data_IF_444880306165
#
_entry.id   IF_444880306165
#
_cell.length_a   1.000
_cell.length_b   1.000
_cell.length_c   1.000
_cell.angle_alpha   90.00
_cell.angle_beta   90.00
_cell.angle_gamma   90.00
#
_symmetry.space_group_name_H-M   'P 1'
#
loop_
_entity.id
_entity.type
_entity.pdbx_description
1 polymer ?
#
# COMPACT_ATOMS: atom_id res chain seq x y z
N UNK A 1 -9.70 5.25 16.53
CA UNK A 1 -9.49 5.60 14.62
C UNK A 1 -8.87 4.36 14.39
N UNK A 2 -9.52 3.35 13.09
CA UNK A 2 -9.37 2.93 12.05
C UNK A 2 -8.92 3.86 10.96
N UNK A 3 -7.08 3.63 10.74
CA UNK A 3 -6.43 4.10 9.53
C UNK A 3 -6.16 3.25 8.23
N UNK A 4 -6.54 3.52 7.44
CA UNK A 4 -6.20 2.01 5.91
C UNK A 4 -5.49 2.74 5.40
N UNK A 5 -3.88 2.14 5.70
CA UNK A 5 -2.65 2.95 5.21
C UNK A 5 -2.57 2.73 3.57
N UNK A 6 -3.35 1.66 3.24
CA UNK A 6 -2.91 0.99 1.74
C UNK A 6 -4.39 0.56 0.66
N UNK A 7 -4.89 1.76 0.22
CA UNK A 7 -6.01 1.44 -0.84
C UNK A 7 -5.78 2.12 -2.35
N UNK A 8 -6.24 1.96 -3.35
CA UNK A 8 -6.15 2.29 -5.10
C UNK A 8 -7.38 3.45 -4.87
N UNK A 9 -6.76 4.59 -6.09
CA UNK A 9 -7.78 5.35 -6.43
C UNK A 9 -8.67 4.86 -7.44
N UNK A 10 -9.92 4.83 -7.79
CA UNK A 10 -11.00 4.60 -8.47
C UNK A 10 -10.65 5.54 -9.82
N UNK A 11 -10.91 4.70 -10.99
CA UNK A 11 -11.09 5.28 -11.93
C UNK A 11 -12.63 5.33 -12.34
N UNK A 12 -13.57 5.82 -11.62
CA UNK A 12 -14.53 5.88 -12.59
C UNK A 12 -14.73 6.89 -10.77
N UNK A 13 -15.61 7.94 -11.50
CA UNK A 13 -15.99 9.35 -10.66
C UNK A 13 -17.62 8.47 -10.38
N UNK A 14 -18.28 8.04 -12.08
CA UNK A 14 -19.95 7.21 -11.30
C UNK A 14 -19.76 6.00 -11.61
N UNK A 15 -20.93 5.39 -11.43
CA UNK A 15 -21.14 3.96 -11.99
C UNK A 15 -20.53 3.50 -12.63
N UNK A 16 -19.77 2.64 -12.65
CA UNK A 16 -19.05 1.67 -13.45
C UNK A 16 -19.53 1.00 -14.70
N UNK A 17 -19.39 1.38 -16.10
CA UNK A 17 -20.76 0.76 -16.87
C UNK A 17 -20.22 -0.73 -17.25
N UNK A 18 -20.76 -1.62 -17.09
CA UNK A 18 -20.63 -2.88 -17.49
C UNK A 18 -19.78 -3.58 -18.51
N UNK A 19 -19.48 -3.10 -19.75
CA UNK A 19 -18.25 -3.25 -20.66
C UNK A 19 -17.17 -2.65 -19.80
N UNK A 20 -17.03 -1.72 -19.08
CA UNK A 20 -15.54 -1.56 -18.65
C UNK A 20 -14.98 -2.65 -16.95
N UNK A 21 -15.95 -3.31 -16.28
CA UNK A 21 -15.73 -4.13 -15.29
C UNK A 21 -14.65 -5.60 -16.31
N UNK A 22 -13.33 -5.60 -15.09
CA UNK A 22 -12.39 -6.31 -15.07
C UNK A 22 -12.32 -7.00 -13.85
N UNK A 23 -12.50 -8.56 -14.06
CA UNK A 23 -12.68 -9.68 -13.37
C UNK A 23 -10.93 -10.23 -12.95
N UNK A 24 -10.58 -10.52 -12.42
CA UNK A 24 -9.07 -11.16 -12.05
C UNK A 24 -9.39 -12.21 -11.80
N UNK A 25 -8.92 -13.45 -11.93
CA UNK A 25 -9.19 -14.63 -11.23
C UNK A 25 -8.11 -15.42 -10.47
N UNK A 26 -7.04 -14.73 -10.85
CA UNK A 26 -5.60 -15.40 -10.25
C UNK A 26 -4.94 -14.26 -9.27
N UNK A 27 -5.52 -13.14 -8.99
CA UNK A 27 -5.16 -11.95 -7.92
C UNK A 27 -5.36 -13.06 -6.30
N UNK A 28 -6.61 -13.80 -6.14
CA UNK A 28 -6.96 -14.88 -4.82
C UNK A 28 -7.49 -15.66 -5.53
N UNK A 29 -6.91 -16.80 -4.40
CA UNK A 29 -7.36 -18.21 -4.98
C UNK A 29 -8.53 -18.49 -4.18
N UNK A 30 -9.30 -17.21 -3.66
CA UNK A 30 -11.01 -17.89 -3.02
C UNK A 30 -11.94 -17.57 -4.02
N UNK A 31 -11.56 -16.58 -4.31
CA UNK A 31 -12.29 -15.08 -5.91
C UNK A 31 -11.93 -14.92 -6.44
N UNK A 32 -12.99 -14.45 -7.44
CA UNK A 32 -12.41 -13.20 -8.41
C UNK A 32 -12.42 -11.82 -7.76
N UNK A 33 -11.72 -11.12 -8.65
CA UNK A 33 -11.64 -9.54 -7.95
C UNK A 33 -11.88 -8.70 -9.34
N UNK A 34 -12.81 -7.93 -9.00
CA UNK A 34 -13.19 -6.82 -9.98
C UNK A 34 -11.68 -5.43 -9.66
N UNK A 35 -11.47 -4.97 -10.76
CA UNK A 35 -10.07 -4.00 -10.18
C UNK A 35 -10.82 -2.64 -11.07
N UNK A 36 -11.89 -2.63 -11.30
CA UNK A 36 -12.83 -1.63 -11.80
C UNK A 36 -14.13 -0.83 -11.04
N UNK A 37 -13.83 -0.02 -10.53
CA UNK A 37 -14.82 0.35 -9.60
C UNK A 37 -14.48 1.88 -9.53
N UNK A 38 -15.67 2.38 -8.83
CA UNK A 38 -16.45 4.10 -8.96
C UNK A 38 -16.16 4.34 -7.49
N UNK A 39 -15.98 5.98 -7.25
CA UNK A 39 -15.93 6.27 -6.10
C UNK A 39 -16.64 6.14 -4.86
N UNK A 40 -17.84 5.78 -5.35
CA UNK A 40 -19.26 5.42 -3.85
C UNK A 40 -18.78 3.69 -4.05
N UNK A 41 -18.52 2.90 -5.19
CA UNK A 41 -18.19 1.74 -4.47
C UNK A 41 -17.02 1.88 -3.53
N UNK A 42 -16.09 2.44 -3.78
CA UNK A 42 -14.87 2.60 -2.40
C UNK A 42 -14.84 3.21 -1.73
N UNK A 43 -16.16 4.22 -1.51
CA UNK A 43 -16.59 4.77 -0.11
C UNK A 43 -17.88 3.71 0.78
N UNK A 44 -18.30 2.93 -0.20
CA UNK A 44 -19.35 2.30 0.56
C UNK A 44 -18.08 0.82 1.19
N UNK A 45 -17.50 0.27 0.48
CA UNK A 45 -16.28 -0.59 0.79
C UNK A 45 -15.37 -0.50 2.41
N UNK A 46 -14.97 1.16 2.14
CA UNK A 46 -14.24 2.09 3.15
C UNK A 46 -14.85 2.32 4.28
N UNK A 47 -16.64 1.94 4.78
CA UNK A 47 -16.94 2.50 5.88
C UNK A 47 -16.51 1.86 7.21
N UNK A 48 -16.01 0.72 7.19
CA UNK A 48 -15.13 0.45 8.30
C UNK A 48 -13.85 1.20 8.65
N UNK A 49 -13.40 2.02 7.70
CA UNK A 49 -12.16 2.74 8.09
C UNK A 49 -12.27 4.51 8.64
N UNK A 50 -12.19 4.84 9.39
CA UNK A 50 -12.40 6.37 9.40
C UNK A 50 -11.68 6.94 8.42
N UNK A 51 -10.26 6.90 8.47
CA UNK A 51 -9.59 7.78 7.07
C UNK A 51 -9.21 6.13 6.31
N UNK A 52 -8.59 6.63 4.92
CA UNK A 52 -8.43 5.59 3.96
C UNK A 52 -6.84 6.88 2.95
N UNK A 53 -5.69 6.10 3.14
CA UNK A 53 -4.94 6.25 2.41
C UNK A 53 -4.83 5.64 0.78
N UNK A 54 -5.34 6.76 -0.03
CA UNK A 54 -5.39 6.22 -1.84
C UNK A 54 -4.70 6.74 -2.41
N UNK A 55 -4.17 6.27 -3.47
CA UNK A 55 -2.93 6.26 -4.43
C UNK A 55 -3.15 5.57 -5.86
N UNK A 56 -2.90 6.45 -6.53
CA UNK A 56 -2.24 5.26 -7.96
C UNK A 56 -0.44 5.29 -8.22
N UNK A 57 -0.73 4.06 -9.38
CA UNK A 57 0.82 4.21 -9.67
C UNK A 57 1.13 5.03 -10.89
N UNK A 58 1.96 5.35 -10.92
CA UNK A 58 2.77 6.35 -12.30
C UNK A 58 3.88 5.18 -12.84
N UNK A 59 3.12 5.24 -14.67
CA UNK A 59 4.37 4.60 -15.28
C UNK A 59 5.42 4.86 -16.13
N UNK A 60 6.20 4.42 -16.78
CA UNK A 60 7.18 4.95 -17.41
C UNK A 60 6.78 5.72 -18.75
N UNK A 61 7.85 7.14 -19.15
CA UNK A 61 7.78 8.02 -19.71
C UNK A 61 7.44 7.64 -21.28
N UNK A 62 6.19 7.96 -21.65
CA UNK A 62 5.79 7.35 -23.16
C UNK A 62 4.74 6.13 -22.88
N UNK A 63 4.69 4.99 -21.78
CA UNK A 63 3.68 4.27 -21.40
C UNK A 63 2.53 5.10 -20.90
N UNK A 64 1.60 5.94 -22.04
CA UNK A 64 0.43 6.58 -21.52
C UNK A 64 -0.42 5.29 -21.40
N UNK A 65 -0.69 4.64 -20.29
CA UNK A 65 -1.38 3.47 -19.92
C UNK A 65 -2.45 4.04 -19.18
N UNK A 66 -3.70 3.80 -19.65
CA UNK A 66 -5.27 4.57 -19.81
C UNK A 66 -5.80 4.90 -18.04
N UNK A 67 -5.39 3.88 -17.10
CA UNK A 67 -5.86 3.90 -15.15
C UNK A 67 -4.56 3.98 -14.38
N UNK A 68 -5.47 4.81 -13.52
CA UNK A 68 -5.66 5.59 -12.34
C UNK A 68 -5.10 4.37 -10.93
N UNK A 69 -5.44 3.73 -11.27
CA UNK A 69 -5.64 2.53 -9.68
C UNK A 69 -4.11 1.48 -9.63
N UNK A 70 -3.22 1.84 -10.76
CA UNK A 70 -1.79 1.14 -11.14
C UNK A 70 -2.25 -0.04 -11.70
N UNK A 71 -3.58 -0.36 -12.18
CA UNK A 71 -3.53 -1.40 -12.67
C UNK A 71 -4.10 -1.81 -14.19
N UNK A 72 -3.59 -0.36 -14.89
CA UNK A 72 -3.59 0.20 -16.09
C UNK A 72 -4.75 0.02 -16.77
N UNK A 73 -6.10 0.43 -15.89
CA UNK A 73 -7.68 0.02 -16.65
C UNK A 73 -8.16 1.34 -16.52
N UNK A 74 -8.48 2.37 -17.36
CA UNK A 74 -9.22 3.15 -18.19
C UNK A 74 -10.79 3.23 -17.31
N UNK A 75 -10.90 4.49 -17.24
CA UNK A 75 -11.86 4.89 -16.37
C UNK A 75 -12.57 6.34 -16.88
N UNK A 76 -13.41 7.33 -16.22
CA UNK A 76 -13.85 8.07 -16.75
C UNK A 76 -12.87 9.65 -16.10
N UNK A 77 -12.20 9.58 -14.97
CA UNK A 77 -11.11 10.27 -14.26
C UNK A 77 -9.79 10.48 -15.77
N UNK A 78 -9.95 11.59 -16.75
CA UNK A 78 -8.63 11.13 -17.63
C UNK A 78 -7.82 13.00 -17.25
N UNK A 79 -7.31 12.69 -16.03
CA UNK A 79 -6.41 14.21 -15.86
C UNK A 79 -5.23 13.49 -14.80
N UNK A 80 -4.54 12.62 -15.34
CA UNK A 80 -3.14 12.02 -15.13
C UNK A 80 -3.41 11.31 -13.69
N UNK A 81 -2.27 10.58 -13.19
CA UNK A 81 -2.36 10.04 -11.58
C UNK A 81 -2.13 10.82 -10.66
N UNK A 82 -1.68 11.35 -10.29
CA UNK A 82 -1.48 12.11 -9.30
C UNK A 82 -2.94 13.30 -9.03
N UNK A 83 -3.62 14.03 -10.83
CA UNK A 83 -4.57 15.00 -10.38
C UNK A 83 -5.80 14.20 -10.36
N UNK A 84 -5.79 12.90 -10.74
CA UNK A 84 -7.01 11.81 -10.28
C UNK A 84 -7.17 11.43 -8.84
N UNK A 85 -6.36 11.28 -8.37
CA UNK A 85 -6.00 11.00 -6.74
C UNK A 85 -5.98 12.11 -6.08
N UNK A 86 -6.00 13.05 -6.14
CA UNK A 86 -5.73 14.36 -5.78
C UNK A 86 -7.44 14.71 -6.13
N UNK A 87 -8.11 14.53 -7.12
CA UNK A 87 -9.34 14.94 -7.29
C UNK A 87 -10.22 14.41 -6.18
N UNK A 88 -10.24 13.24 -6.16
CA UNK A 88 -10.95 12.18 -5.45
C UNK A 88 -10.57 12.06 -3.87
N UNK A 89 -9.31 12.25 -2.99
CA UNK A 89 -8.99 12.76 -1.79
C UNK A 89 -9.46 14.27 -1.67
N UNK A 90 -9.72 15.26 -2.36
CA UNK A 90 -10.58 16.52 -2.30
C UNK A 90 -12.13 16.41 -2.35
N UNK A 91 -12.46 16.11 -3.25
CA UNK A 91 -13.87 15.46 -2.94
C UNK A 91 -14.03 14.95 -1.49
N UNK A 92 -13.21 14.16 -0.57
CA UNK A 92 -13.57 13.29 0.94
C UNK A 92 -12.34 13.84 1.47
N UNK A 93 -11.92 15.15 1.90
CA UNK A 93 -10.92 15.36 2.50
C UNK A 93 -11.09 14.81 3.98
N UNK A 94 -12.19 14.47 4.70
CA UNK A 94 -12.15 14.24 6.52
C UNK A 94 -11.82 12.80 6.15
N UNK A 95 -12.41 12.08 5.13
CA UNK A 95 -12.39 10.54 4.73
C UNK A 95 -10.56 10.20 4.32
N UNK A 96 -10.17 10.66 3.28
CA UNK A 96 -8.88 10.28 2.33
C UNK A 96 -7.89 11.21 2.71
N UNK A 97 -6.77 10.96 2.10
CA UNK A 97 -5.59 11.30 2.01
C UNK A 97 -4.45 10.39 1.05
N UNK A 98 -4.47 11.43 0.14
CA UNK A 98 -3.96 11.40 -1.39
C UNK A 98 -2.44 11.05 -1.07
N UNK A 99 -1.53 9.99 -1.81
CA UNK A 99 -0.50 9.90 -1.96
C UNK A 99 -0.18 9.70 -3.45
N UNK A 100 1.08 10.72 -3.66
CA UNK A 100 1.61 10.93 -5.06
C UNK A 100 1.84 9.71 -5.57
N UNK A 101 2.12 9.46 -6.80
CA UNK A 101 3.08 8.30 -7.35
C UNK A 101 4.10 9.12 -8.69
N UNK A 102 5.21 8.71 -8.57
CA UNK A 102 6.25 9.49 -9.69
C UNK A 102 7.06 7.98 -10.11
N UNK A 103 7.32 8.24 -11.01
CA UNK A 103 8.49 7.15 -11.65
C UNK A 103 9.78 7.96 -12.22
N UNK A 104 10.98 7.08 -11.67
CA UNK A 104 12.26 7.73 -11.83
C UNK A 104 12.61 7.88 -13.10
N UNK A 105 12.53 7.09 -13.99
CA UNK A 105 13.08 7.58 -15.17
C UNK A 105 11.97 8.53 -15.88
N UNK A 106 11.09 9.23 -15.62
CA UNK A 106 10.48 10.71 -15.83
C UNK A 106 11.56 11.87 -15.50
N UNK A 107 11.36 12.57 -16.66
CA UNK A 107 12.79 14.07 -16.21
C UNK A 107 12.44 14.91 -15.65
N UNK A 108 10.63 14.72 -15.66
CA UNK A 108 9.94 16.02 -14.39
C UNK A 108 9.78 15.14 -13.32
N UNK A 109 10.29 14.52 -12.84
CA UNK A 109 10.02 13.33 -11.56
C UNK A 109 9.91 13.86 -10.13
N UNK A 110 10.80 15.02 -10.12
CA UNK A 110 11.29 15.92 -9.12
C UNK A 110 10.00 17.00 -9.08
N UNK A 111 10.09 17.65 -9.96
CA UNK A 111 9.50 18.67 -10.30
C UNK A 111 7.56 18.27 -10.01
N UNK A 112 7.29 16.96 -10.26
CA UNK A 112 5.99 16.53 -10.31
C UNK A 112 5.77 16.38 -8.52
N UNK A 113 6.91 15.78 -7.81
CA UNK A 113 7.02 15.82 -6.34
C UNK A 113 6.34 17.17 -6.03
N UNK A 114 7.37 18.02 -6.09
CA UNK A 114 6.89 19.79 -5.60
C UNK A 114 5.74 20.10 -5.97
N UNK A 115 5.18 20.13 -7.68
CA UNK A 115 3.03 20.27 -7.77
C UNK A 115 2.58 19.16 -6.91
N UNK A 116 2.73 17.98 -6.66
CA UNK A 116 2.12 17.01 -6.11
C UNK A 116 2.02 17.75 -4.51
N UNK A 117 2.73 18.02 -3.88
CA UNK A 117 2.91 18.40 -2.14
C UNK A 117 2.12 20.17 -2.27
N UNK A 118 2.24 20.99 -3.30
CA UNK A 118 1.87 21.70 -2.95
C UNK A 118 0.81 22.40 -3.46
N UNK A 119 0.08 22.14 -4.80
CA UNK A 119 -1.04 22.45 -5.68
C UNK A 119 -1.87 21.53 -5.57
N UNK A 120 -1.33 20.09 -5.46
CA UNK A 120 -2.37 18.89 -5.39
C UNK A 120 -3.05 18.34 -3.76
N UNK A 121 -2.16 18.78 -3.04
CA UNK A 121 -2.09 18.58 -1.55
C UNK A 121 -2.12 16.99 -0.81
N UNK A 122 -1.33 16.51 -2.01
CA UNK A 122 -0.88 14.87 -1.91
C UNK A 122 0.22 15.35 -0.84
N UNK A 123 0.25 13.91 0.22
CA UNK A 123 0.62 13.59 1.63
C UNK A 123 1.97 13.02 1.61
N UNK A 124 2.24 12.52 0.53
CA UNK A 124 2.79 10.97 -0.01
C UNK A 124 3.52 10.20 -0.52
N UNK A 125 3.78 9.18 -1.00
CA UNK A 125 4.77 8.49 -2.71
C UNK A 125 4.21 7.30 -2.09
N UNK A 126 3.39 6.68 -3.74
CA UNK A 126 3.46 5.21 -3.98
C UNK A 126 4.21 4.85 -4.63
N UNK A 127 5.87 3.88 -4.09
CA UNK A 127 6.23 3.18 -5.51
C UNK A 127 5.93 1.98 -5.46
N UNK A 128 6.61 1.08 -6.69
CA UNK A 128 6.28 -0.36 -6.81
C UNK A 128 7.47 -0.30 -7.87
N UNK A 129 8.61 -0.51 -7.55
CA UNK A 129 9.69 -0.73 -8.36
C UNK A 129 9.65 -2.30 -9.20
N UNK A 130 9.38 -2.80 -8.71
CA UNK A 130 8.82 -4.21 -9.95
C UNK A 130 7.89 -3.92 -10.87
N UNK A 131 6.54 -2.71 -10.32
CA UNK A 131 5.91 -3.03 -11.08
C UNK A 131 5.71 -1.86 -12.15
N UNK A 132 7.05 -0.70 -11.92
CA UNK A 132 7.27 0.37 -12.75
C UNK A 132 8.67 0.00 -13.28
N UNK A 133 9.50 -0.95 -12.98
CA UNK A 133 10.29 -2.23 -13.62
C UNK A 133 11.19 -1.04 -13.38
N UNK A 134 12.23 -0.55 -12.62
CA UNK A 134 12.97 0.75 -12.31
C UNK A 134 13.94 -0.39 -11.29
N UNK A 135 15.50 0.03 -11.43
CA UNK A 135 16.71 -0.71 -10.15
C UNK A 135 16.13 0.53 -9.27
N UNK A 136 15.81 0.00 -8.07
CA UNK A 136 15.58 0.72 -6.65
C UNK A 136 16.28 1.74 -6.22
N UNK A 137 17.49 1.05 -6.26
CA UNK A 137 18.61 1.84 -6.12
C UNK A 137 19.61 2.68 -6.54
N UNK A 138 18.94 2.83 -7.72
CA UNK A 138 19.56 4.13 -8.86
C UNK A 138 19.60 5.43 -8.34
N UNK A 139 20.40 6.29 -9.27
CA UNK A 139 20.58 7.59 -8.70
C UNK A 139 19.09 8.34 -9.44
N UNK A 140 18.52 8.22 -10.03
CA UNK A 140 17.23 8.82 -10.11
C UNK A 140 16.20 8.06 -9.38
N UNK A 141 16.16 6.79 -8.46
CA UNK A 141 15.11 6.33 -7.52
C UNK A 141 15.47 7.14 -6.23
N UNK A 142 16.60 6.78 -5.98
CA UNK A 142 17.55 7.74 -4.63
C UNK A 142 17.50 9.30 -4.73
N UNK A 143 17.35 10.03 -5.63
CA UNK A 143 17.18 11.87 -6.23
C UNK A 143 14.96 11.54 -5.40
N UNK A 144 14.64 10.84 -5.91
CA UNK A 144 12.79 10.90 -5.61
C UNK A 144 13.10 10.42 -3.61
N UNK A 145 14.10 9.57 -2.85
CA UNK A 145 13.47 9.03 -1.52
C UNK A 145 14.41 10.33 -0.70
N UNK A 146 15.35 10.82 -1.24
CA UNK A 146 15.95 12.18 -0.68
C UNK A 146 14.85 13.29 -0.82
N UNK A 147 14.47 13.44 -1.82
CA UNK A 147 13.25 14.54 -1.85
C UNK A 147 12.10 14.28 -0.58
N UNK A 148 11.46 12.96 -0.78
CA UNK A 148 10.78 12.27 0.31
C UNK A 148 11.05 12.42 1.71
N UNK A 149 12.12 12.26 2.02
CA UNK A 149 13.01 12.24 3.35
C UNK A 149 12.96 14.04 3.70
N UNK A 150 13.09 15.15 2.80
CA UNK A 150 13.78 16.55 3.11
C UNK A 150 12.34 17.12 3.36
N UNK A 151 11.44 16.70 2.57
CA UNK A 151 9.66 17.48 2.57
C UNK A 151 8.79 16.41 3.78
N UNK A 152 9.36 15.61 4.51
CA UNK A 152 8.25 14.29 5.16
C UNK A 152 7.70 13.88 4.81
N UNK A 153 7.62 13.21 3.76
CA UNK A 153 6.60 12.32 2.47
C UNK A 153 6.90 10.84 2.86
N UNK A 154 6.01 10.44 3.55
CA UNK A 154 6.35 8.92 3.71
C UNK A 154 6.33 8.31 2.47
N UNK A 155 7.03 7.07 1.90
CA UNK A 155 6.68 6.11 1.04
C UNK A 155 6.21 5.05 1.49
N UNK A 156 5.16 4.84 0.87
CA UNK A 156 4.88 3.33 0.68
C UNK A 156 5.17 2.54 -0.47
N UNK A 157 6.19 1.40 0.01
CA UNK A 157 7.34 0.73 -1.14
C UNK A 157 5.86 -0.63 -1.60
N UNK A 158 5.67 -1.07 -2.48
CA UNK A 158 4.86 -2.54 -2.91
C UNK A 158 6.58 -3.17 -3.12
N UNK A 159 5.85 -3.95 -1.61
CA UNK A 159 6.97 -5.22 -1.06
C UNK A 159 6.61 -6.46 -1.14
N UNK A 160 6.98 -7.59 -1.84
CA UNK A 160 6.49 -9.24 -1.68
C UNK A 160 6.21 -9.51 -3.51
N UNK A 161 5.31 -10.52 -3.28
CA UNK A 161 5.44 -11.30 -4.98
C UNK A 161 4.45 -10.53 -5.83
N UNK A 162 4.45 -10.64 -6.93
CA UNK A 162 3.87 -10.15 -8.03
C UNK A 162 3.10 -11.22 -9.36
N UNK A 163 2.18 -11.18 -9.48
CA UNK A 163 1.65 -11.70 -10.70
C UNK A 163 1.64 -11.81 -12.29
N UNK A 164 2.41 -10.75 -12.34
CA UNK A 164 3.14 -10.19 -13.63
C UNK A 164 4.19 -10.73 -13.75
N UNK A 165 4.46 -11.53 -14.91
CA UNK A 165 5.32 -11.80 -15.63
C UNK A 165 6.73 -11.30 -16.05
N UNK A 166 6.50 -9.52 -15.71
CA UNK A 166 7.64 -9.12 -16.21
C UNK A 166 7.88 -8.27 -15.08
N UNK A 167 7.65 -8.39 -14.24
CA UNK A 167 7.99 -7.46 -12.87
C UNK A 167 9.55 -8.14 -12.55
N UNK A 168 10.31 -7.80 -12.41
CA UNK A 168 11.66 -8.10 -11.81
C UNK A 168 11.65 -8.04 -10.13
N UNK A 169 11.09 -9.58 -9.26
CA UNK A 169 10.74 -9.86 -8.46
C UNK A 169 11.66 -9.41 -7.18
N UNK A 170 12.88 -9.52 -7.70
CA UNK A 170 14.15 -8.80 -6.87
C UNK A 170 13.84 -7.16 -6.34
N UNK A 171 13.32 -6.33 -7.21
CA UNK A 171 12.54 -5.11 -6.73
C UNK A 171 11.93 -4.93 -5.84
N UNK A 172 11.31 -6.47 -5.27
CA UNK A 172 10.67 -6.04 -4.29
C UNK A 172 10.57 -6.95 -2.80
N UNK A 173 12.24 -7.45 -2.89
CA UNK A 173 12.58 -7.99 -1.60
C UNK A 173 12.70 -6.71 -0.45
N UNK A 174 12.54 -7.13 0.58
CA UNK A 174 12.59 -6.48 1.80
C UNK A 174 13.57 -5.83 2.00
N UNK A 175 14.66 -6.65 1.62
CA UNK A 175 16.31 -6.20 1.74
C UNK A 175 16.76 -5.09 0.98
N UNK A 176 14.93 -4.87 -0.07
CA UNK A 176 15.88 -3.35 -1.13
C UNK A 176 15.39 -2.27 0.05
N UNK A 177 14.15 -2.43 0.93
CA UNK A 177 14.29 -1.46 1.87
C UNK A 177 15.16 -1.18 3.09
N UNK A 178 16.09 -2.18 3.52
CA UNK A 178 17.15 -2.01 4.18
C UNK A 178 17.92 -0.87 3.47
N UNK A 179 18.31 -1.40 2.81
CA UNK A 179 19.21 -0.18 1.89
C UNK A 179 19.04 1.27 1.66
N UNK A 180 17.88 1.77 1.55
CA UNK A 180 17.14 2.63 1.03
C UNK A 180 17.03 3.24 3.01
N UNK A 181 16.41 2.56 3.80
CA UNK A 181 16.36 2.92 5.15
C UNK A 181 17.85 3.64 5.85
N UNK A 182 19.00 2.16 5.58
CA UNK A 182 20.04 2.85 5.83
C UNK A 182 20.46 4.22 5.38
N UNK A 183 20.56 4.54 4.09
CA UNK A 183 20.76 5.42 3.36
C UNK A 183 19.81 7.14 3.89
N UNK A 184 18.59 6.72 4.32
CA UNK A 184 17.70 7.94 4.55
C UNK A 184 16.88 7.30 5.22
N UNK A 185 17.68 7.34 7.21
CA UNK A 185 17.59 7.15 8.46
C UNK A 185 16.12 7.66 8.83
N UNK A 186 15.93 9.05 8.25
CA UNK A 186 14.42 9.90 8.87
C UNK A 186 12.85 9.90 7.57
N UNK A 187 13.14 8.96 6.52
CA UNK A 187 12.73 8.84 6.02
C UNK A 187 11.23 7.30 6.40
N UNK A 188 9.46 7.79 6.72
CA UNK A 188 8.63 6.74 6.91
C UNK A 188 8.52 6.22 5.39
N UNK A 189 8.76 4.96 6.12
CA UNK A 189 8.52 3.64 4.96
C UNK A 189 7.44 2.54 5.21
N UNK A 190 6.84 2.33 4.57
CA UNK A 190 5.64 1.46 4.36
C UNK A 190 6.28 0.17 3.46
N UNK A 191 6.02 -0.84 4.00
CA UNK A 191 6.26 -2.15 3.25
C UNK A 191 5.42 -2.57 3.26
N UNK A 192 4.25 -2.88 2.23
CA UNK A 192 3.25 -3.28 1.89
C UNK A 192 3.08 -4.85 1.81
N UNK A 193 1.65 -5.77 2.84
CA UNK A 193 2.00 -6.93 2.44
C UNK A 193 2.01 -7.34 3.19
N UNK A 194 2.77 -7.02 4.34
CA UNK A 194 4.32 -7.64 4.74
C UNK A 194 5.38 -8.28 4.44
N UNK A 195 5.52 -7.65 3.03
CA UNK A 195 6.30 -8.51 1.97
C UNK A 195 6.61 -9.85 2.08
N UNK A 196 4.93 -10.73 1.66
CA UNK A 196 4.65 -11.53 1.53
C UNK A 196 5.48 -12.64 0.39
N UNK A 197 5.87 -13.45 0.27
CA UNK A 197 6.58 -14.26 1.05
C UNK A 197 7.52 -14.46 2.20
N UNK A 198 7.97 -12.96 1.65
CA UNK A 198 9.33 -12.80 2.71
C UNK A 198 9.26 -11.70 3.97
N UNK A 199 8.28 -12.81 4.68
CA UNK A 199 7.83 -12.03 5.99
C UNK A 199 8.47 -11.91 7.08
N UNK A 200 9.49 -12.86 7.40
CA UNK A 200 10.71 -12.94 8.17
C UNK A 200 12.03 -11.88 8.03
N UNK A 201 12.08 -11.65 6.62
CA UNK A 201 12.95 -10.47 6.51
C UNK A 201 12.34 -9.34 5.89
N UNK A 202 11.08 -9.03 6.27
CA UNK A 202 10.25 -8.02 6.26
C UNK A 202 10.28 -7.70 7.95
N UNK A 203 10.17 -8.83 8.74
CA UNK A 203 9.66 -8.89 10.15
C UNK A 203 11.84 -8.11 10.92
N UNK A 204 12.32 -8.84 9.93
CA UNK A 204 14.01 -8.54 10.58
C UNK A 204 14.37 -6.69 9.72
N UNK A 205 14.04 -6.55 8.69
CA UNK A 205 14.01 -4.71 8.64
C UNK A 205 13.13 -4.15 9.49
N UNK A 206 12.38 -4.12 9.47
CA UNK A 206 11.14 -3.67 10.34
C UNK A 206 11.77 -3.39 11.92
N UNK A 207 12.28 -4.45 12.67
CA UNK A 207 12.88 -4.11 13.86
C UNK A 207 14.13 -3.74 13.40
N UNK A 208 14.80 -2.91 12.50
CA UNK A 208 16.13 -2.77 12.46
C UNK A 208 15.88 -1.15 12.31
N UNK A 209 14.85 -0.78 11.57
CA UNK A 209 14.91 0.53 11.46
C UNK A 209 13.74 1.42 12.17
N UNK A 210 13.66 2.49 12.64
CA UNK A 210 13.12 3.05 13.80
C UNK A 210 11.46 3.64 12.85
N UNK A 211 11.88 4.00 11.51
CA UNK A 211 11.24 4.60 10.61
C UNK A 211 10.29 3.87 9.73
N UNK A 212 11.18 2.90 9.21
CA UNK A 212 10.29 1.71 8.50
C UNK A 212 9.55 0.61 9.53
N UNK A 213 8.20 0.55 8.61
CA UNK A 213 6.77 0.19 8.84
C UNK A 213 6.60 -1.07 7.94
N UNK A 214 5.51 -1.73 8.46
CA UNK A 214 4.94 -2.87 7.22
C UNK A 214 3.26 -2.66 7.33
N UNK A 215 2.86 -2.99 6.43
CA UNK A 215 1.57 -2.67 6.67
C UNK A 215 0.68 -4.69 6.55
N UNK A 216 -0.56 -4.75 6.95
CA UNK A 216 -1.16 -5.60 6.81
C UNK A 216 -1.94 -6.80 6.19
N UNK A 217 -2.37 -5.78 4.92
CA UNK A 217 -2.71 -5.87 3.85
C UNK A 217 -2.80 -7.37 2.94
N UNK A 218 -3.32 -7.80 1.92
CA UNK A 218 -2.95 -8.34 0.84
C UNK A 218 -3.16 -10.19 1.33
N UNK A 219 -2.53 -10.43 2.70
CA UNK A 219 -2.43 -11.76 3.02
C UNK A 219 -3.32 -12.43 3.36
N UNK A 220 -4.76 -12.20 3.56
CA UNK A 220 -5.87 -12.78 4.82
C UNK A 220 -6.02 -13.65 4.19
N UNK A 221 -6.02 -13.84 2.63
CA UNK A 221 -7.14 -14.99 1.70
C UNK A 221 -6.14 -16.07 1.51
N UNK A 222 -5.11 -15.91 2.11
CA UNK A 222 -4.13 -17.23 2.35
C UNK A 222 -3.75 -17.39 4.16
N UNK A 223 -5.06 -18.07 4.87
CA UNK A 223 -5.15 -18.13 5.95
C UNK A 223 -3.96 -18.62 6.94
N UNK A 224 -3.07 -19.42 6.69
CA UNK A 224 -1.98 -20.16 7.28
C UNK A 224 -0.76 -19.32 6.89
N UNK A 225 -0.42 -18.71 5.78
CA UNK A 225 0.15 -17.39 5.85
C UNK A 225 0.24 -15.96 6.36
N UNK A 226 -0.89 -15.69 6.42
CA UNK A 226 -1.28 -14.93 7.37
C UNK A 226 -1.17 -14.84 8.76
N UNK A 227 -1.50 -16.05 9.02
CA UNK A 227 -1.28 -16.35 10.82
C UNK A 227 0.18 -16.78 10.82
N UNK A 228 0.91 -17.33 9.65
CA UNK A 228 2.44 -17.62 10.31
C UNK A 228 3.07 -15.98 10.14
N UNK A 229 2.76 -14.95 9.56
CA UNK A 229 3.63 -14.11 9.12
C UNK A 229 3.05 -13.19 10.94
N UNK A 230 1.93 -13.44 11.17
CA UNK A 230 1.42 -12.80 12.34
C UNK A 230 2.55 -13.28 13.39
N UNK A 231 2.41 -14.83 13.48
CA UNK A 231 3.25 -15.09 14.59
C UNK A 231 4.79 -14.80 14.26
N UNK A 232 5.21 -14.50 13.49
CA UNK A 232 6.54 -14.27 13.31
C UNK A 232 6.65 -12.85 13.49
N UNK A 233 5.77 -12.18 13.09
CA UNK A 233 5.89 -10.92 13.79
C UNK A 233 5.62 -10.53 15.61
N UNK A 234 4.94 -11.55 16.14
CA UNK A 234 4.84 -11.61 17.46
C UNK A 234 6.14 -12.20 17.98
N UNK A 235 6.66 -13.24 17.43
CA UNK A 235 8.25 -14.24 18.27
C UNK A 235 9.13 -12.97 17.85
N UNK A 236 9.17 -11.96 16.83
CA UNK A 236 10.35 -11.39 16.55
C UNK A 236 10.17 -9.71 17.13
N UNK A 237 8.90 -10.06 17.83
CA UNK A 237 8.41 -8.90 18.82
C UNK A 237 8.71 -7.27 17.84
N UNK A 238 7.63 -7.26 16.75
CA UNK A 238 7.51 -6.24 15.66
C UNK A 238 5.80 -5.91 15.30
N UNK A 239 5.16 -6.34 15.95
CA UNK A 239 3.91 -6.37 16.13
C UNK A 239 3.43 -4.40 16.50
N UNK A 240 4.18 -3.84 16.99
CA UNK A 240 4.52 -1.87 17.01
C UNK A 240 4.35 -1.56 15.87
N UNK A 241 5.19 -2.35 14.90
CA UNK A 241 5.56 -1.94 13.30
C UNK A 241 4.56 -2.08 12.71
N UNK A 242 3.43 -3.03 12.66
CA UNK A 242 3.15 -3.01 11.79
C UNK A 242 1.27 -2.11 11.45
N UNK A 243 1.03 -2.10 10.46
CA UNK A 243 -0.05 -1.08 10.02
C UNK A 243 -1.29 -1.54 9.83
N UNK A 244 -2.75 -1.36 10.26
CA UNK A 244 -4.16 -1.82 9.17
C UNK A 244 -4.07 -1.24 8.04
N UNK A 245 -4.71 -2.09 7.08
CA UNK A 245 -4.43 -1.91 5.43
C UNK A 245 -5.38 -2.79 5.07
N UNK A 246 -6.00 -2.33 3.67
CA UNK A 246 -6.83 -3.15 3.11
C UNK A 246 -6.42 -3.93 1.76
N UNK A 247 -5.86 -3.16 0.77
CA UNK A 247 -5.23 -2.92 -0.25
C UNK A 247 -6.42 -3.14 -1.74
N UNK A 248 -7.72 -2.02 -1.10
CA UNK A 248 -8.95 -2.98 -1.65
C UNK A 248 -8.10 -2.26 -2.87
N UNK A 249 -8.87 -2.52 -4.19
CA UNK A 249 -9.77 -3.84 -4.42
C UNK A 249 -9.67 -5.28 -3.71
N UNK A 250 -8.34 -5.70 -3.72
CA UNK A 250 -7.66 -6.95 -3.51
C UNK A 250 -8.78 -7.63 -2.52
N UNK A 251 -9.08 -6.60 -1.11
CA UNK A 251 -9.76 -7.41 -0.15
C UNK A 251 -10.45 -5.44 0.26
N UNK A 252 -10.99 -5.52 1.76
CA UNK A 252 -11.87 -5.11 2.37
C UNK A 252 -11.61 -4.66 3.64
N UNK A 253 -11.78 -3.16 4.11
CA UNK A 253 -11.40 -3.35 5.98
C UNK A 253 -12.08 -4.21 6.44
N UNK A 254 -13.69 -4.12 5.91
CA UNK A 254 -14.04 -4.93 6.75
C UNK A 254 -13.47 -6.92 6.86
N UNK A 255 -13.32 -7.70 5.53
CA UNK A 255 -12.33 -8.82 5.21
C UNK A 255 -11.06 -8.30 6.18
N UNK A 256 -10.54 -7.28 6.58
CA UNK A 256 -9.08 -7.38 6.99
C UNK A 256 -9.51 -7.53 8.68
N UNK A 257 -10.63 -6.61 8.78
CA UNK A 257 -10.90 -6.52 10.52
C UNK A 257 -11.41 -7.84 10.64
N UNK A 258 -11.85 -8.40 10.34
CA UNK A 258 -12.37 -10.26 10.42
C UNK A 258 -10.98 -10.84 10.77
N UNK A 259 -10.31 -11.08 9.73
CA UNK A 259 -9.13 -11.97 9.45
C UNK A 259 -8.23 -11.57 10.92
N UNK A 260 -8.37 -10.51 11.12
CA UNK A 260 -7.17 -10.02 12.09
C UNK A 260 -7.83 -10.41 13.31
N UNK A 261 -8.85 -10.08 13.84
CA UNK A 261 -9.88 -10.74 15.07
C UNK A 261 -9.42 -12.13 14.92
N UNK A 262 -10.45 -13.00 13.68
CA UNK A 262 -9.87 -14.38 13.97
C UNK A 262 -8.27 -15.23 13.25
N UNK A 263 -7.35 -14.19 13.56
CA UNK A 263 -6.15 -14.81 13.09
C UNK A 263 -5.84 -16.04 13.89
N UNK A 264 -6.68 -16.17 15.18
CA UNK A 264 -5.97 -17.43 16.40
C UNK A 264 -7.13 -18.88 15.87
N UNK A 265 -8.24 -18.65 14.67
CA UNK A 265 -8.78 -19.82 14.54
C UNK A 265 -8.70 -20.77 13.97
N UNK A 266 -7.85 -20.76 13.62
CA UNK A 266 -7.04 -21.93 12.75
C UNK A 266 -6.47 -22.96 13.57
N UNK A 267 -5.89 -22.52 15.09
CA UNK A 267 -5.17 -23.36 15.84
C UNK A 267 -5.88 -23.35 16.90
N UNK A 268 -7.01 -23.56 16.75
CA UNK A 268 -7.78 -23.72 18.14
C UNK A 268 -8.22 -25.14 18.58
N UNK A 269 -7.95 -25.73 20.06
CA UNK A 269 -7.52 -27.33 20.34
C UNK A 269 -6.46 -27.96 20.13
N UNK A 270 -5.25 -26.89 19.12
CA UNK A 270 -3.68 -27.21 19.34
C UNK A 270 -2.70 -26.22 20.66
N UNK A 271 -1.62 -26.61 20.56
CA UNK A 271 -0.68 -26.23 21.33
C UNK A 271 0.05 -25.36 20.24
N UNK A 272 0.18 -24.98 19.21
CA UNK A 272 0.42 -23.98 18.32
C UNK A 272 0.75 -22.57 19.33
N UNK A 273 1.37 -21.13 18.78
CA UNK A 273 1.47 -19.86 19.34
C UNK A 273 -0.05 -19.52 19.07
N UNK A 274 -0.32 -18.29 19.64
CA UNK A 274 -1.43 -17.33 19.22
C UNK A 274 -0.88 -16.21 19.39
N UNK A 275 -1.86 -15.08 18.07
CA UNK A 275 -1.09 -13.83 18.23
C UNK A 275 -2.07 -13.24 19.15
N UNK A 276 -1.24 -12.46 20.14
CA UNK A 276 -1.99 -11.48 21.36
C UNK A 276 -2.63 -10.68 21.58
N UNK A 277 -4.42 -10.95 21.60
CA UNK A 277 -5.26 -10.44 21.70
C UNK A 277 -5.34 -8.75 21.49
N UNK A 278 -4.94 -8.37 22.77
CA UNK A 278 -4.05 -6.92 22.08
C UNK A 278 -3.21 -6.65 21.67
N UNK A 279 -2.48 -7.18 20.77
CA UNK A 279 -1.89 -6.61 19.88
C UNK A 279 -2.60 -6.56 18.54
N UNK A 280 -3.23 -7.45 18.69
CA UNK A 280 -4.39 -7.14 17.37
C UNK A 280 -5.23 -5.88 17.03
N UNK A 281 -5.94 -5.51 18.66
CA UNK A 281 -6.42 -4.58 18.30
C UNK A 281 -5.74 -3.21 18.94
N UNK A 282 -4.29 -3.14 19.09
CA UNK A 282 -3.58 -2.37 18.92
C UNK A 282 -3.02 -2.17 16.99
N UNK A 283 -3.06 -3.23 16.49
CA UNK A 283 -2.57 -2.69 15.17
C UNK A 283 -4.00 -2.19 14.27
N UNK A 284 -5.22 -3.03 14.56
CA UNK A 284 -6.36 -1.99 14.51
C UNK A 284 -6.67 -0.58 14.29
N UNK A 285 -6.04 -0.25 15.88
CA UNK A 285 -6.25 0.84 16.40
C UNK A 285 -4.91 1.80 16.34
N UNK A 286 -4.37 1.85 15.87
CA UNK A 286 -2.86 2.51 15.94
C UNK A 286 -3.19 3.67 14.94
N UNK A 287 -2.70 4.83 15.86
CA UNK A 287 -2.30 6.03 15.18
C UNK A 287 -1.25 6.23 13.92
N UNK A 288 -1.83 6.05 13.21
CA UNK A 288 -0.56 5.74 11.72
C UNK A 288 -0.47 6.46 11.40
N UNK A 289 -1.39 7.94 11.37
CA UNK A 289 -1.17 9.32 10.69
C UNK A 289 -0.09 10.34 11.65
N UNK A 290 -0.38 10.38 13.17
CA UNK A 290 1.26 10.16 13.62
C UNK A 290 2.46 9.74 13.50
N UNK A 291 2.32 8.39 13.10
CA UNK A 291 3.67 7.44 13.00
C UNK A 291 4.11 7.81 11.45
N UNK A 292 3.01 8.34 10.84
CA UNK A 292 3.84 8.78 8.97
C UNK A 292 4.04 10.18 8.91
N UNK A 293 3.38 11.37 10.02
CA UNK A 293 3.59 12.59 9.82
C UNK A 293 2.28 13.17 8.98
N UNK A 294 1.46 12.37 9.02
CA UNK A 294 0.00 12.94 8.55
C UNK A 294 -0.63 13.55 8.78
N UNK A 295 -0.93 13.82 10.37
CA UNK A 295 -1.71 14.73 11.53
C UNK A 295 -1.61 15.89 11.06
#
# INVERSE_FOLDING_TARGET
MIIDVHSHTPQFRHAVPPANRRLHHTWRPDRSVDSVYSWNDFLEAQQPADKSIVFGVAWAPGEITGGVNGFNEPGDVAIGVNDATSAFALAHPDRLIGFMSVHPHDPGALEEIERSRTDLGLKGIKMGANYQVFEPLESRALAIYREAERHGLPILFHIGTSPVRTAPIKYAHPLVVDEIAMRYPNLKIIMAHMGHPWTVDTAVVIRKHPNVYADVSGLLYRPYTFYEGMIKATEWNVLDKLLFASDYPITTPAETLHALRTVNAIVDGTALPRVPADKIEQIIHRDSLTLLGLS
#
